data_IF_312178386675
#
_entry.id   IF_312178386675
#
_cell.length_a   1.000
_cell.length_b   1.000
_cell.length_c   1.000
_cell.angle_alpha   90.00
_cell.angle_beta   90.00
_cell.angle_gamma   90.00
#
_symmetry.space_group_name_H-M   'P 1'
#
loop_
_entity.id
_entity.type
_entity.pdbx_description
1 polymer ?
#
# COMPACT_ATOMS: atom_id res chain seq x y z
N UNK A 1 -12.35 -13.72 8.34
CA UNK A 1 -12.26 -14.19 7.51
C UNK A 1 -10.81 -15.08 7.68
N UNK A 2 -10.81 -16.43 7.69
CA UNK A 2 -9.67 -17.28 8.03
C UNK A 2 -9.30 -17.64 6.21
N UNK A 3 -8.88 -17.35 5.48
CA UNK A 3 -8.09 -17.31 4.09
C UNK A 3 -7.70 -19.08 4.05
N UNK A 4 -8.55 -19.92 3.64
CA UNK A 4 -8.15 -21.61 3.17
C UNK A 4 -7.34 -21.44 2.52
N UNK A 5 -6.52 -23.00 2.51
CA UNK A 5 -5.44 -23.59 2.18
C UNK A 5 -5.15 -23.24 0.58
N UNK A 6 -5.87 -22.81 -0.45
CA UNK A 6 -5.33 -22.22 -2.03
C UNK A 6 -5.00 -20.97 -2.20
N UNK A 7 -4.82 -19.89 -1.70
CA UNK A 7 -3.93 -18.94 -1.79
C UNK A 7 -2.57 -19.16 -1.92
N UNK A 8 -2.04 -19.57 -3.24
CA UNK A 8 -0.39 -19.96 -3.67
C UNK A 8 0.17 -19.99 -2.89
N UNK A 9 0.70 -19.90 -1.58
CA UNK A 9 1.77 -19.69 -0.98
C UNK A 9 2.84 -20.72 -1.04
N UNK A 10 3.81 -19.84 -1.59
CA UNK A 10 5.42 -20.18 -2.59
C UNK A 10 6.30 -19.78 -1.38
N UNK A 11 7.04 -20.40 -0.13
CA UNK A 11 8.15 -19.79 0.61
C UNK A 11 9.50 -20.15 -0.36
N UNK A 12 9.73 -19.14 -0.50
CA UNK A 12 11.47 -18.29 -1.07
C UNK A 12 12.19 -18.85 0.02
N UNK A 13 13.22 -19.47 -0.05
CA UNK A 13 13.89 -20.18 1.40
C UNK A 13 15.20 -18.74 1.55
N UNK A 14 14.67 -17.96 2.45
CA UNK A 14 16.11 -17.44 3.23
C UNK A 14 16.96 -18.22 3.41
N UNK A 15 18.56 -17.63 3.66
CA UNK A 15 19.71 -18.65 4.07
C UNK A 15 19.41 -18.20 5.29
N UNK A 16 19.84 -19.59 6.39
CA UNK A 16 20.47 -19.40 7.46
C UNK A 16 20.57 -18.27 8.81
N UNK A 17 20.14 -18.42 9.34
CA UNK A 17 19.44 -18.28 11.03
C UNK A 17 18.62 -17.58 11.42
N UNK A 18 17.62 -16.25 10.74
CA UNK A 18 16.40 -15.79 10.61
C UNK A 18 15.60 -15.67 9.36
N UNK A 19 14.84 -16.53 9.38
CA UNK A 19 14.15 -16.39 7.81
C UNK A 19 12.98 -15.44 8.61
N UNK A 20 12.70 -14.36 7.42
CA UNK A 20 11.54 -13.46 7.45
C UNK A 20 11.10 -14.18 6.00
N UNK A 21 9.44 -14.48 6.25
CA UNK A 21 8.51 -14.99 5.29
C UNK A 21 7.38 -13.75 5.22
N UNK A 22 7.66 -12.86 4.14
CA UNK A 22 6.63 -12.35 3.78
C UNK A 22 5.26 -13.04 3.22
N UNK A 23 4.07 -12.21 3.44
CA UNK A 23 2.76 -13.28 2.94
C UNK A 23 2.17 -12.03 2.74
N UNK A 24 1.67 -11.94 1.62
CA UNK A 24 0.80 -11.05 0.97
C UNK A 24 -0.59 -11.67 0.80
N UNK A 25 -1.53 -11.37 1.48
CA UNK A 25 -2.89 -11.47 1.86
C UNK A 25 -3.92 -10.95 0.87
N UNK A 26 -4.61 -11.42 0.07
CA UNK A 26 -6.23 -10.42 -0.23
C UNK A 26 -7.25 -12.03 -0.83
N UNK A 27 -8.33 -10.80 -0.69
CA UNK A 27 -9.68 -11.51 -0.32
C UNK A 27 -10.57 -10.37 -1.28
N UNK A 28 -11.59 -10.85 -1.81
CA UNK A 28 -12.46 -10.18 -2.46
C UNK A 28 -13.64 -9.22 -1.48
N UNK A 29 -13.69 -7.98 -2.02
CA UNK A 29 -14.24 -7.06 -1.06
C UNK A 29 -13.45 -6.60 0.21
N UNK A 30 -11.86 -6.78 0.31
CA UNK A 30 -11.30 -6.99 1.55
C UNK A 30 -9.88 -5.52 0.99
N UNK A 31 -9.37 -5.36 1.53
CA UNK A 31 -8.44 -4.75 1.42
C UNK A 31 -6.93 -5.72 1.29
N UNK A 32 -5.95 -5.43 0.81
CA UNK A 32 -4.74 -6.70 1.25
C UNK A 32 -3.89 -6.09 2.11
N UNK A 33 -3.48 -7.11 2.74
CA UNK A 33 -2.21 -6.83 3.77
C UNK A 33 -0.89 -7.60 3.42
N UNK A 34 0.08 -7.42 3.63
CA UNK A 34 1.24 -7.86 3.63
C UNK A 34 1.83 -8.07 5.09
N UNK A 35 1.73 -9.49 5.53
CA UNK A 35 2.11 -9.72 7.02
C UNK A 35 3.98 -10.46 7.15
N UNK A 36 4.42 -9.56 8.04
CA UNK A 36 5.53 -10.44 7.81
C UNK A 36 6.08 -11.39 9.29
N UNK A 37 6.63 -12.68 8.89
CA UNK A 37 6.54 -13.57 9.96
C UNK A 37 7.76 -13.96 10.26
N UNK A 38 8.54 -13.85 11.24
CA UNK A 38 9.67 -14.48 11.85
C UNK A 38 9.77 -16.27 12.51
N UNK A 39 10.38 -16.99 10.98
CA UNK A 39 10.86 -18.08 10.98
C UNK A 39 11.45 -18.46 12.25
N UNK A 40 11.14 -19.35 13.26
CA UNK A 40 12.24 -19.86 14.21
C UNK A 40 12.27 -21.38 13.64
N UNK A 41 13.28 -21.99 13.40
CA UNK A 41 13.85 -23.43 13.27
C UNK A 41 13.46 -23.65 11.85
N UNK A 42 13.61 -24.88 10.83
CA UNK A 42 13.72 -25.19 9.73
C UNK A 42 12.15 -24.87 8.64
N UNK A 43 12.06 -24.42 7.78
CA UNK A 43 11.04 -24.35 6.62
C UNK A 43 9.85 -25.70 6.61
N UNK A 44 10.79 -26.80 6.78
CA UNK A 44 10.21 -27.99 7.27
C UNK A 44 9.00 -28.29 8.49
N UNK A 45 9.56 -28.05 9.35
CA UNK A 45 8.70 -27.62 10.59
C UNK A 45 7.40 -27.01 10.91
N UNK A 46 7.15 -25.76 9.85
CA UNK A 46 6.15 -25.38 9.55
C UNK A 46 4.69 -26.38 8.51
N UNK A 47 5.32 -26.67 7.26
CA UNK A 47 5.37 -27.30 6.58
C UNK A 47 4.45 -28.67 7.19
N UNK A 48 5.40 -29.49 8.26
CA UNK A 48 4.89 -30.82 8.77
C UNK A 48 3.78 -30.44 9.90
N UNK A 49 3.83 -29.14 10.77
CA UNK A 49 2.75 -28.87 11.50
C UNK A 49 1.83 -27.66 11.16
N UNK A 50 1.72 -27.30 9.72
CA UNK A 50 0.53 -26.72 8.99
C UNK A 50 0.54 -25.24 9.72
N UNK A 51 1.43 -24.84 10.79
CA UNK A 51 1.90 -23.56 10.99
C UNK A 51 0.88 -22.44 9.82
N UNK A 52 -0.21 -21.22 10.47
CA UNK A 52 -0.08 -20.28 9.51
C UNK A 52 -0.65 -19.14 10.40
N UNK A 53 -0.27 -18.22 10.07
CA UNK A 53 -0.74 -16.93 10.91
C UNK A 53 -2.41 -16.81 10.54
N UNK A 54 -2.99 -16.48 11.54
CA UNK A 54 -4.46 -15.85 11.07
C UNK A 54 -4.37 -14.43 10.82
N UNK A 55 -5.07 -14.26 9.45
CA UNK A 55 -4.86 -12.64 9.04
C UNK A 55 -6.13 -12.22 8.54
N UNK A 56 -6.57 -10.87 9.50
CA UNK A 56 -7.61 -10.63 9.67
C UNK A 56 -7.56 -9.39 8.65
N UNK A 57 -8.00 -9.59 7.12
CA UNK A 57 -8.39 -8.05 5.94
C UNK A 57 -9.86 -7.30 6.39
N UNK A 58 -9.04 -5.85 6.79
CA UNK A 58 -9.88 -5.27 6.78
C UNK A 58 -10.61 -4.92 5.50
N UNK A 59 -12.33 -4.94 5.82
CA UNK A 59 -13.35 -4.56 4.52
C UNK A 59 -13.35 -3.59 3.46
N UNK A 60 -13.16 -3.86 2.38
CA UNK A 60 -12.69 -2.61 1.21
C UNK A 60 -14.42 -2.12 0.90
N UNK A 61 -15.12 -1.22 1.82
CA UNK A 61 -16.11 -0.87 1.40
C UNK A 61 -16.33 0.65 0.99
N UNK A 62 -17.14 1.62 0.59
CA UNK A 62 -17.55 2.79 0.57
C UNK A 62 -17.51 3.53 1.64
N UNK A 63 -16.47 4.80 1.93
CA UNK A 63 -15.15 5.67 2.39
C UNK A 63 -14.60 4.83 3.06
N UNK A 64 -14.31 3.80 3.21
CA UNK A 64 -12.47 3.25 3.64
C UNK A 64 -11.96 3.34 2.67
N UNK A 65 -10.43 3.38 3.87
CA UNK A 65 -9.46 3.98 3.11
C UNK A 65 -8.22 2.59 3.99
N UNK A 66 -7.36 2.23 2.61
CA UNK A 66 -6.11 1.23 2.85
C UNK A 66 -4.67 2.55 2.90
N UNK A 67 -4.19 2.30 3.53
CA UNK A 67 -2.92 3.13 3.47
C UNK A 67 -1.54 2.26 2.60
N UNK A 68 -0.81 2.76 1.42
CA UNK A 68 0.07 1.86 1.35
C UNK A 68 1.50 1.67 1.75
N UNK A 69 1.67 1.22 2.52
CA UNK A 69 2.47 1.51 3.98
C UNK A 69 4.04 1.40 3.34
N UNK A 70 4.62 0.68 2.16
CA UNK A 70 5.90 0.18 1.50
C UNK A 70 5.97 0.66 0.55
N UNK A 71 5.13 1.92 0.25
CA UNK A 71 5.26 2.38 -1.12
C UNK A 71 5.87 3.64 -1.33
N UNK A 72 7.20 3.79 -0.78
CA UNK A 72 7.97 5.23 -0.92
C UNK A 72 8.71 5.58 -2.44
N UNK A 73 8.47 6.92 -2.23
CA UNK A 73 9.55 8.29 -3.35
C UNK A 73 10.61 8.12 -3.11
N UNK A 74 11.73 8.85 -3.99
CA UNK A 74 12.82 9.14 -3.33
C UNK A 74 12.23 10.66 -3.02
N UNK A 75 13.28 11.50 -2.16
CA UNK A 75 13.10 12.95 -1.62
C UNK A 75 12.45 13.65 -2.83
N UNK A 76 11.77 14.67 -2.19
CA UNK A 76 11.29 16.06 -3.16
C UNK A 76 10.76 15.47 -5.11
N UNK A 77 10.55 14.39 -5.16
CA UNK A 77 10.75 13.42 -6.78
C UNK A 77 9.21 12.32 -6.89
N UNK A 78 8.44 12.05 -7.69
CA UNK A 78 7.56 11.48 -8.18
C UNK A 78 8.08 10.15 -8.80
N UNK A 79 9.63 9.56 -8.22
CA UNK A 79 10.22 8.69 -8.75
C UNK A 79 10.27 7.53 -7.70
N UNK A 80 9.58 6.25 -7.89
CA UNK A 80 9.37 5.05 -6.52
C UNK A 80 10.83 4.63 -6.47
N UNK A 81 10.97 4.52 -5.49
CA UNK A 81 12.16 3.84 -5.04
C UNK A 81 11.93 2.46 -5.35
N UNK A 82 12.79 1.27 -5.79
CA UNK A 82 13.09 0.44 -6.21
C UNK A 82 12.90 -0.69 -5.64
N UNK A 83 12.79 -0.48 -4.29
CA UNK A 83 12.24 -1.62 -2.94
C UNK A 83 10.73 -1.23 -3.24
N UNK A 84 10.28 -0.33 -3.31
CA UNK A 84 8.56 -0.44 -3.24
C UNK A 84 8.03 -1.01 -4.63
N UNK A 85 8.70 -1.37 -5.46
CA UNK A 85 7.82 -1.67 -7.26
C UNK A 85 7.41 -2.96 -6.70
N UNK A 86 7.62 -3.60 -5.78
CA UNK A 86 6.73 -4.95 -5.18
C UNK A 86 5.55 -4.76 -4.78
N UNK A 87 5.11 -3.47 -4.35
CA UNK A 87 4.15 -3.17 -3.84
C UNK A 87 2.92 -3.02 -5.02
N UNK A 88 3.72 -2.48 -6.26
CA UNK A 88 2.56 -2.15 -7.44
C UNK A 88 1.46 -3.21 -7.89
N UNK A 89 1.95 -4.47 -7.59
CA UNK A 89 1.02 -5.97 -7.91
C UNK A 89 0.76 -5.83 -7.48
N UNK A 90 0.26 -5.67 -6.00
CA UNK A 90 -0.72 -6.12 -5.02
C UNK A 90 -1.90 -5.03 -4.96
N UNK A 91 -1.31 -3.80 -5.12
CA UNK A 91 -2.39 -2.82 -5.60
C UNK A 91 -3.69 -3.07 -6.96
N UNK A 92 -2.30 -3.47 -7.90
CA UNK A 92 -3.47 -4.36 -9.36
C UNK A 92 -4.39 -5.55 -8.77
N UNK A 93 -3.22 -6.51 -8.46
CA UNK A 93 -4.26 -7.94 -7.76
C UNK A 93 -5.44 -7.15 -7.23
N UNK A 94 -5.73 -6.31 -5.80
CA UNK A 94 -6.59 -5.76 -5.37
C UNK A 94 -7.73 -5.47 -6.37
N UNK A 95 -7.10 -4.49 -7.73
CA UNK A 95 -8.77 -3.99 -8.55
C UNK A 95 -8.89 -4.88 -9.27
N UNK A 96 -7.90 -6.36 -9.74
CA UNK A 96 -8.60 -7.25 -10.49
C UNK A 96 -9.60 -8.30 -9.82
N UNK A 97 -9.34 -8.27 -8.44
CA UNK A 97 -10.69 -9.32 -7.85
C UNK A 97 -11.79 -8.77 -7.16
N UNK A 98 -11.55 -7.16 -7.25
CA UNK A 98 -12.55 -6.57 -6.70
C UNK A 98 -13.37 -5.54 -8.67
N UNK A 99 -13.91 -5.98 -9.31
CA UNK A 99 -13.96 -5.35 -10.66
C UNK A 99 -14.83 -4.47 -11.10
N UNK A 100 -15.86 -4.59 -9.13
CA UNK A 100 -17.31 -3.29 -9.10
C UNK A 100 -16.05 -2.65 -8.72
N UNK A 101 -15.06 -2.46 -7.55
CA UNK A 101 -14.92 -1.30 -6.72
C UNK A 101 -14.10 -0.60 -7.66
N UNK A 102 -14.84 0.85 -7.13
CA UNK A 102 -13.94 2.51 -7.66
C UNK A 102 -13.21 3.51 -6.99
N UNK A 103 -12.17 3.88 -7.05
CA UNK A 103 -10.96 4.09 -5.98
C UNK A 103 -10.85 5.58 -6.44
N UNK A 104 -10.46 6.12 -5.29
CA UNK A 104 -9.54 6.97 -5.15
C UNK A 104 -8.14 7.02 -4.25
N UNK A 105 -6.70 7.14 -5.53
CA UNK A 105 -5.99 7.12 -5.01
C UNK A 105 -4.85 9.09 -4.73
N UNK A 106 -5.07 8.24 -3.30
CA UNK A 106 -4.35 10.24 -2.58
C UNK A 106 -3.13 9.88 -2.36
N UNK A 107 -2.41 11.32 -2.77
CA UNK A 107 -1.02 11.62 -2.52
C UNK A 107 -0.90 12.07 -1.38
N UNK A 108 0.27 11.75 -0.91
CA UNK A 108 0.30 13.18 0.26
C UNK A 108 1.96 13.37 0.53
N UNK A 109 2.36 14.30 1.14
CA UNK A 109 3.44 14.95 1.67
C UNK A 109 3.84 14.98 2.98
N UNK A 110 5.02 15.20 3.50
CA UNK A 110 5.34 15.82 4.72
C UNK A 110 5.61 17.63 4.79
N UNK A 111 4.85 17.93 5.58
CA UNK A 111 4.89 19.50 5.57
C UNK A 111 4.41 19.93 6.65
N UNK A 112 5.20 20.01 8.10
CA UNK A 112 4.45 19.97 9.62
C UNK A 112 4.43 21.79 9.22
N UNK A 113 3.94 22.83 9.81
CA UNK A 113 3.77 24.04 10.21
C UNK A 113 3.58 24.69 8.89
N UNK A 114 3.13 24.20 7.86
CA UNK A 114 3.18 25.03 6.71
C UNK A 114 1.53 25.27 6.58
N UNK A 115 1.34 26.81 6.16
CA UNK A 115 -0.07 27.16 5.98
C UNK A 115 -0.09 27.10 4.42
N UNK A 116 -1.12 26.51 4.07
CA UNK A 116 -1.43 26.03 2.24
C UNK A 116 -1.98 27.20 1.90
N UNK A 117 -1.82 28.39 2.46
CA UNK A 117 -2.45 30.05 1.79
C UNK A 117 -1.50 30.02 0.90
N UNK A 118 0.23 30.06 1.04
CA UNK A 118 1.25 30.69 0.65
C UNK A 118 2.31 29.51 -0.37
N UNK A 119 1.53 27.85 -0.34
CA UNK A 119 2.55 27.29 -0.84
C UNK A 119 2.66 27.27 -2.12
N UNK A 120 4.02 26.88 -2.38
CA UNK A 120 4.56 26.41 -3.82
C UNK A 120 3.64 25.64 -4.59
N UNK A 121 3.05 26.00 -5.42
CA UNK A 121 2.48 24.77 -6.76
C UNK A 121 2.90 23.84 -6.88
N UNK A 122 4.29 23.77 -6.87
CA UNK A 122 5.37 22.20 -6.64
C UNK A 122 4.77 21.04 -5.93
N UNK A 123 4.45 21.99 -4.35
CA UNK A 123 4.28 20.63 -3.42
C UNK A 123 2.73 20.14 -3.72
N UNK A 124 1.56 20.80 -4.35
CA UNK A 124 0.36 20.11 -4.49
C UNK A 124 0.81 18.89 -6.10
N UNK A 125 1.55 19.44 -7.04
CA UNK A 125 1.87 19.14 -7.56
C UNK A 125 2.61 17.61 -7.37
N UNK A 126 3.57 17.77 -6.16
CA UNK A 126 4.28 16.49 -5.99
C UNK A 126 3.52 15.55 -5.18
N UNK A 127 2.33 15.98 -4.80
CA UNK A 127 1.17 14.83 -4.05
C UNK A 127 0.34 14.36 -5.01
N UNK A 128 0.38 15.16 -5.96
CA UNK A 128 -0.51 14.62 -7.24
C UNK A 128 0.27 13.31 -8.03
N UNK A 129 1.65 14.65 -8.44
CA UNK A 129 2.12 13.26 -9.20
C UNK A 129 2.31 11.92 -8.35
N UNK A 130 2.54 11.37 -7.50
CA UNK A 130 2.96 10.32 -6.45
C UNK A 130 1.66 9.60 -6.87
N UNK A 131 0.30 10.27 -6.91
CA UNK A 131 -0.73 9.27 -6.97
C UNK A 131 -1.25 9.08 -8.19
N UNK A 132 -0.76 9.96 -9.25
CA UNK A 132 -1.01 9.62 -10.43
C UNK A 132 0.51 8.91 -11.17
N UNK A 133 1.57 8.68 -10.48
CA UNK A 133 2.36 7.20 -11.09
C UNK A 133 1.63 6.17 -10.86
N UNK A 134 0.89 5.53 -9.79
CA UNK A 134 0.09 4.69 -8.99
C UNK A 134 -0.75 4.50 -10.16
N UNK A 135 -1.96 5.60 -10.68
CA UNK A 135 -2.71 5.48 -11.31
C UNK A 135 -2.41 5.37 -12.93
N UNK A 136 -1.23 5.55 -13.24
CA UNK A 136 -1.08 5.37 -14.14
C UNK A 136 -0.11 4.16 -14.34
N UNK A 137 0.31 3.33 -13.52
CA UNK A 137 0.59 2.12 -13.45
C UNK A 137 -0.53 0.72 -13.36
N UNK A 138 -1.63 1.38 -12.76
CA UNK A 138 -2.86 0.41 -12.56
C UNK A 138 -3.83 0.75 -14.53
N UNK A 139 -3.41 1.80 -15.06
CA UNK A 139 -4.24 1.78 -16.42
C UNK A 139 -3.52 1.38 -17.19
N UNK A 140 -2.14 1.42 -16.92
CA UNK A 140 -1.44 0.55 -17.75
C UNK A 140 -1.57 -0.78 -18.60
N UNK A 141 -1.67 -1.44 -16.71
CA UNK A 141 -1.89 -3.15 -16.88
C UNK A 141 -3.72 -3.76 -16.19
N UNK A 142 -4.11 -2.67 -17.63
CA UNK A 142 -5.57 -2.81 -17.96
C UNK A 142 -7.07 -2.44 -17.19
N UNK A 143 -6.27 -1.77 -15.72
CA UNK A 143 -7.65 -1.25 -15.10
C UNK A 143 -8.56 0.16 -15.63
N UNK A 144 -10.06 0.04 -15.65
CA UNK A 144 -10.51 0.81 -16.77
C UNK A 144 -10.20 2.24 -15.94
N UNK A 145 -9.91 2.94 -16.98
CA UNK A 145 -10.34 4.59 -16.40
C UNK A 145 -11.14 5.16 -15.25
N UNK A 146 -12.43 4.92 -15.77
CA UNK A 146 -13.82 5.20 -15.03
C UNK A 146 -13.90 4.45 -13.41
N UNK A 147 -12.93 3.60 -13.20
CA UNK A 147 -12.84 2.75 -11.64
C UNK A 147 -12.12 3.62 -11.13
N UNK A 148 -11.19 4.60 -11.62
CA UNK A 148 -9.93 5.38 -10.80
C UNK A 148 -10.10 6.71 -11.16
N UNK A 149 -9.59 7.55 -9.70
CA UNK A 149 -9.33 8.79 -9.60
C UNK A 149 -8.27 8.55 -9.25
N UNK A 150 -7.38 10.21 -9.38
CA UNK A 150 -6.21 10.59 -8.42
C UNK A 150 -6.41 11.72 -7.80
N UNK A 151 -5.80 11.98 -6.59
CA UNK A 151 -5.59 13.29 -6.01
C UNK A 151 -5.01 13.63 -5.25
N UNK A 152 -4.13 14.98 -5.01
CA UNK A 152 -2.63 15.41 -4.26
C UNK A 152 -3.56 15.47 -3.18
N UNK A 153 -3.23 15.56 -1.75
CA UNK A 153 -3.95 15.84 -0.61
C UNK A 153 -2.80 17.24 0.17
N UNK A 154 -1.46 17.02 -0.79
CA UNK A 154 -0.24 17.73 0.48
C UNK A 154 -0.22 17.73 1.51
N UNK A 155 -0.39 18.59 2.61
CA UNK A 155 0.05 18.59 3.68
C UNK A 155 -1.22 18.40 4.65
N UNK A 156 -2.15 18.15 4.06
CA UNK A 156 -3.51 18.69 4.83
C UNK A 156 -4.30 17.53 5.66
N UNK A 157 -3.46 16.15 5.44
CA UNK A 157 -4.05 15.06 5.90
C UNK A 157 -3.02 14.27 6.45
N UNK A 158 -2.23 14.70 7.22
CA UNK A 158 -1.21 14.55 7.85
C UNK A 158 -1.35 13.35 8.82
N UNK A 159 -1.11 12.00 8.89
CA UNK A 159 -0.95 11.55 10.31
C UNK A 159 -0.29 11.87 11.38
N UNK A 160 0.83 12.59 11.08
CA UNK A 160 2.06 13.15 12.32
C UNK A 160 1.76 14.63 11.78
N UNK A 161 1.11 15.19 12.40
CA UNK A 161 1.08 17.07 12.27
C UNK A 161 2.54 17.78 12.42
N UNK A 162 2.96 17.13 13.69
CA UNK A 162 3.87 17.50 14.50
C UNK A 162 5.23 16.23 14.58
N UNK A 163 5.57 15.92 13.49
CA UNK A 163 6.44 14.75 13.19
C UNK A 163 7.83 14.84 14.30
N UNK A 164 8.02 13.81 14.99
CA UNK A 164 9.46 13.55 16.04
C UNK A 164 10.34 12.89 15.60
N UNK A 165 10.50 12.20 14.66
CA UNK A 165 11.21 11.03 14.14
C UNK A 165 10.93 11.01 12.51
N UNK A 166 12.33 10.74 11.86
CA UNK A 166 12.18 10.11 10.07
C UNK A 166 10.85 9.27 9.94
N UNK A 167 10.96 8.58 10.88
CA UNK A 167 9.38 7.42 10.46
C UNK A 167 8.55 7.96 10.49
N UNK A 168 7.89 8.83 11.55
CA UNK A 168 6.81 9.45 11.44
C UNK A 168 6.69 10.30 9.94
N UNK A 169 7.73 11.12 9.97
CA UNK A 169 7.71 11.65 8.32
C UNK A 169 7.40 11.33 7.54
N UNK A 170 8.43 9.93 7.13
CA UNK A 170 8.02 8.80 6.20
C UNK A 170 6.45 8.47 6.24
N UNK A 171 5.83 8.61 7.24
CA UNK A 171 4.75 8.10 7.01
C UNK A 171 3.34 9.14 6.75
N UNK A 172 3.77 10.16 6.80
CA UNK A 172 3.10 11.33 6.14
C UNK A 172 3.39 11.59 4.51
N UNK A 173 4.65 11.22 4.12
CA UNK A 173 4.87 10.60 2.68
C UNK A 173 4.48 9.65 2.08
N UNK A 174 2.83 9.45 1.73
CA UNK A 174 2.47 8.17 1.65
C UNK A 174 1.39 8.47 0.44
N UNK A 175 1.35 7.28 -0.03
CA UNK A 175 0.08 6.68 -0.64
C UNK A 175 -1.03 6.42 -0.02
N UNK A 176 -2.37 6.52 -0.46
CA UNK A 176 -3.20 5.87 -0.16
C UNK A 176 -4.31 5.57 -1.13
N UNK A 177 -5.02 4.54 -0.75
CA UNK A 177 -6.23 3.87 -1.64
C UNK A 177 -7.47 4.13 -0.67
N UNK A 178 -8.68 4.87 -1.03
CA UNK A 178 -9.80 5.23 -0.91
C UNK A 178 -10.85 4.69 -1.78
N UNK A 179 -11.87 3.44 -1.15
CA UNK A 179 -12.85 3.28 -1.86
C UNK A 179 -14.31 4.00 -1.77
N UNK A 180 -14.58 4.31 -3.25
CA UNK A 180 -15.15 5.56 -3.49
C UNK A 180 -16.46 5.09 -4.16
N UNK A 181 -16.66 4.13 -4.29
CA UNK A 181 -18.11 3.07 -4.73
C UNK A 181 -17.31 1.76 -5.47
N UNK A 182 -18.92 1.26 -5.84
CA UNK A 182 -19.48 0.13 -6.37
C UNK A 182 -19.25 0.67 -8.25
#
# INVERSE_FOLDING_TARGET
MILSRDTGWNPTPLSSKDSVVKIDAVAPDHFFQTVSMKLFGSPELYKKYKISPDIVLPPAKAGETAVLRDLFFVGDQAILLKASEPELPKILKFMQINPHLKIEIGGHINGPGLVMTNEPEWRQTLSTRRAQYVYAYLLKNGIPAERMMYKGYDNTRMLFPHPTSERESEQNRRVEIRVTGE
#
